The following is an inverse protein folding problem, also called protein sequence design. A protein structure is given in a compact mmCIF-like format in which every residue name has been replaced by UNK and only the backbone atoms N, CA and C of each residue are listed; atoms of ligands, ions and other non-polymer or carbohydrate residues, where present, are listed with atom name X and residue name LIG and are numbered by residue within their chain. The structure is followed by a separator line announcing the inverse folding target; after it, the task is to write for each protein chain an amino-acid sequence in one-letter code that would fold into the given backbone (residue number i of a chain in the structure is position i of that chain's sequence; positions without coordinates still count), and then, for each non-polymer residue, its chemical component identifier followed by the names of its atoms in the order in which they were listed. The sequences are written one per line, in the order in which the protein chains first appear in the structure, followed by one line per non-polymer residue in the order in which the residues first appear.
data_IF_829444579052
#
_entry.id   IF_829444579052
#
_cell.length_a   1.000
_cell.length_b   1.000
_cell.length_c   1.000
_cell.angle_alpha   90.00
_cell.angle_beta   90.00
_cell.angle_gamma   90.00
#
_symmetry.space_group_name_H-M   'P 1'
#
loop_
_entity.id
_entity.type
_entity.pdbx_description
1 polymer ?
#
# COMPACT_ATOMS: atom_id res chain seq x y z
N UNK A 1 9.42 48.24 -26.10
CA UNK A 1 10.08 46.49 -25.62
C UNK A 1 9.64 46.15 -24.37
N UNK A 2 9.19 44.80 -25.33
CA UNK A 2 8.08 43.98 -24.55
C UNK A 2 8.52 43.16 -22.90
N UNK A 3 8.28 43.31 -21.43
CA UNK A 3 8.72 42.10 -21.20
C UNK A 3 7.95 41.36 -20.98
N UNK A 4 8.69 39.77 -21.64
CA UNK A 4 8.28 38.65 -20.84
C UNK A 4 7.81 38.27 -19.45
N UNK A 5 6.98 38.41 -18.89
CA UNK A 5 6.83 37.33 -17.84
C UNK A 5 6.67 36.18 -17.85
N UNK A 6 7.98 35.51 -17.51
CA UNK A 6 7.35 33.73 -17.21
C UNK A 6 6.84 33.53 -16.11
N UNK A 7 5.64 33.24 -15.97
CA UNK A 7 4.88 32.24 -15.35
C UNK A 7 4.99 30.83 -15.50
N UNK A 8 5.71 30.57 -14.45
CA UNK A 8 5.84 28.82 -14.21
C UNK A 8 4.51 27.98 -13.91
N UNK A 9 3.95 27.78 -15.00
CA UNK A 9 3.07 26.94 -14.35
C UNK A 9 3.50 25.48 -13.41
N UNK A 10 3.39 25.69 -12.22
CA UNK A 10 3.22 24.66 -11.07
C UNK A 10 2.04 23.49 -11.43
N UNK A 11 2.71 22.99 -12.28
CA UNK A 11 1.36 21.60 -12.58
C UNK A 11 1.34 20.93 -11.07
N UNK A 12 0.71 21.34 -10.07
CA UNK A 12 -0.13 20.34 -9.28
C UNK A 12 -0.63 18.81 -9.58
N UNK A 13 0.31 18.19 -9.37
CA UNK A 13 -0.50 17.14 -9.97
C UNK A 13 -1.48 16.84 -8.84
N UNK A 14 -3.29 16.49 -9.11
CA UNK A 14 -4.33 16.34 -8.32
C UNK A 14 -4.39 15.12 -9.08
N UNK A 15 -4.70 13.91 -8.38
CA UNK A 15 -5.24 12.79 -9.07
C UNK A 15 -6.70 13.38 -9.43
N UNK A 16 -6.75 13.92 -10.50
CA UNK A 16 -8.43 14.09 -11.19
C UNK A 16 -7.90 14.20 -12.65
N UNK A 17 -8.02 12.87 -13.38
CA UNK A 17 -8.57 12.96 -14.99
C UNK A 17 -8.33 11.65 -15.44
N UNK A 18 -9.07 10.62 -14.72
CA UNK A 18 -10.06 9.38 -15.77
C UNK A 18 -10.86 9.03 -15.22
N UNK A 19 -12.21 8.81 -15.56
CA UNK A 19 -13.27 7.48 -14.91
C UNK A 19 -12.30 6.28 -14.71
N UNK A 20 -11.60 6.05 -13.52
CA UNK A 20 -11.11 4.97 -13.09
C UNK A 20 -12.30 4.17 -12.60
N UNK A 21 -12.11 2.83 -13.23
CA UNK A 21 -12.71 1.61 -12.72
C UNK A 21 -12.56 2.09 -11.14
N UNK A 22 -13.34 1.49 -10.18
CA UNK A 22 -13.12 1.52 -8.88
C UNK A 22 -11.98 0.47 -8.56
N UNK A 23 -12.19 -0.49 -9.23
CA UNK A 23 -10.79 -1.47 -9.21
C UNK A 23 -9.54 -1.14 -9.05
N UNK A 24 -9.74 0.18 -10.58
CA UNK A 24 -8.43 0.74 -10.71
C UNK A 24 -7.63 1.97 -9.39
N UNK A 25 -9.05 2.19 -9.17
CA UNK A 25 -8.73 3.11 -8.05
C UNK A 25 -7.82 2.43 -6.04
N UNK A 26 -8.61 0.79 -6.06
CA UNK A 26 -8.12 0.34 -4.99
C UNK A 26 -6.86 0.03 -5.56
N UNK A 27 -6.55 -0.81 -6.97
CA UNK A 27 -5.23 -1.59 -7.09
C UNK A 27 -4.43 -0.49 -6.99
N UNK A 28 -4.60 0.97 -7.21
CA UNK A 28 -3.44 2.08 -7.54
C UNK A 28 -2.81 2.48 -5.64
N UNK A 29 -4.26 2.03 -4.79
CA UNK A 29 -4.07 2.58 -3.25
C UNK A 29 -2.87 1.64 -2.95
N UNK A 30 -3.26 0.65 -3.01
CA UNK A 30 -2.79 -0.86 -2.46
C UNK A 30 -1.12 -0.60 -3.28
N UNK A 31 -1.23 -0.41 -4.15
CA UNK A 31 -0.06 -0.84 -5.00
C UNK A 31 1.42 0.48 -4.55
N UNK A 32 0.48 2.03 -4.24
CA UNK A 32 1.48 2.81 -3.69
C UNK A 32 1.58 2.46 -2.55
N UNK A 33 0.85 2.22 -1.39
CA UNK A 33 1.32 1.62 -0.31
C UNK A 33 2.67 0.97 0.28
N UNK A 34 2.71 -0.06 -1.20
CA UNK A 34 3.86 -0.93 -0.64
C UNK A 34 5.10 -0.57 -1.43
N UNK A 35 4.50 0.23 -2.34
CA UNK A 35 5.53 0.19 -4.02
C UNK A 35 6.60 2.16 -3.56
N UNK A 36 5.05 2.42 -3.15
CA UNK A 36 5.26 4.07 -3.50
C UNK A 36 5.63 4.43 -4.53
N UNK A 37 4.61 3.71 -5.94
CA UNK A 37 4.39 3.77 -7.29
C UNK A 37 3.03 2.85 -6.91
N UNK A 38 1.98 3.93 -8.41
CA UNK A 38 1.05 3.15 -8.74
C UNK A 38 0.80 1.76 -9.48
N UNK A 39 2.19 1.78 -10.20
CA UNK A 39 2.51 0.25 -10.66
C UNK A 39 2.34 -0.88 -10.33
N UNK A 40 2.79 -1.17 -8.61
CA UNK A 40 3.25 -1.79 -7.60
C UNK A 40 3.94 -2.65 -8.13
N UNK A 41 4.96 -2.07 -8.93
CA UNK A 41 6.09 -3.02 -9.11
C UNK A 41 7.39 -2.23 -8.80
N UNK A 42 8.89 -2.66 -8.33
CA UNK A 42 9.89 -1.73 -8.06
C UNK A 42 11.38 -3.15 -8.50
N UNK A 43 12.14 -2.59 -9.30
CA UNK A 43 13.62 -3.77 -9.27
C UNK A 43 13.29 -4.87 -7.88
N UNK A 44 12.47 -4.29 -6.38
CA UNK A 44 13.32 -4.20 -5.50
C UNK A 44 11.49 -5.20 -4.61
N UNK A 45 10.51 -4.71 -5.02
CA UNK A 45 9.80 -5.17 -4.74
C UNK A 45 8.19 -5.51 -5.74
N UNK A 46 7.35 -6.36 -5.37
CA UNK A 46 6.19 -6.73 -6.55
C UNK A 46 5.12 -6.64 -5.52
N UNK A 47 4.25 -5.80 -5.34
CA UNK A 47 2.49 -6.54 -4.37
C UNK A 47 1.73 -6.60 -5.99
N UNK A 48 0.91 -7.40 -5.59
CA UNK A 48 -0.03 -7.90 -6.09
C UNK A 48 -1.51 -8.32 -5.22
N UNK A 49 -2.48 -8.29 -5.54
CA UNK A 49 -4.04 -8.30 -4.87
C UNK A 49 -4.41 -9.93 -5.32
N UNK A 50 -4.10 -10.64 -4.31
CA UNK A 50 -4.60 -11.82 -4.46
C UNK A 50 -6.42 -12.37 -4.42
N UNK A 51 -6.75 -11.28 -3.71
CA UNK A 51 -7.94 -11.59 -3.11
C UNK A 51 -8.96 -10.04 -2.69
N UNK A 52 -9.11 -9.22 -4.19
CA UNK A 52 -9.79 -8.36 -3.74
C UNK A 52 -11.10 -8.04 -2.97
N UNK A 53 -12.12 -9.12 -2.99
CA UNK A 53 -12.61 -9.09 -2.16
C UNK A 53 -12.52 -9.14 -0.46
N UNK A 54 -11.73 -10.04 -0.29
CA UNK A 54 -11.17 -10.07 1.47
C UNK A 54 -9.96 -9.64 1.35
N UNK A 55 -9.32 -8.36 0.85
CA UNK A 55 -8.62 -7.71 0.51
C UNK A 55 -6.99 -8.21 1.50
N UNK A 56 -6.85 -9.67 0.60
CA UNK A 56 -5.59 -10.20 0.38
C UNK A 56 -4.59 -9.97 -0.39
N UNK A 57 -3.59 -9.09 -0.05
CA UNK A 57 -2.46 -8.84 -1.02
C UNK A 57 -1.19 -9.85 -0.56
N UNK A 58 -0.35 -10.25 -1.73
CA UNK A 58 1.37 -10.48 -1.86
C UNK A 58 1.89 -9.60 -1.87
N UNK A 59 3.13 -9.06 -1.48
CA UNK A 59 4.12 -8.40 -1.45
C UNK A 59 5.77 -9.02 -1.36
N UNK A 60 6.35 -9.52 -3.01
CA UNK A 60 7.63 -10.25 -3.01
C UNK A 60 8.53 -8.87 -2.93
N UNK A 61 9.85 -9.66 -2.40
CA UNK A 61 11.32 -9.10 -3.05
C UNK A 61 12.15 -10.36 -2.72
N UNK A 62 12.94 -10.02 -3.23
CA UNK A 62 14.39 -11.01 -3.71
C UNK A 62 14.62 -11.59 -2.66
N UNK A 63 14.15 -12.94 -2.74
CA UNK A 63 14.19 -14.16 -1.34
C UNK A 63 13.48 -13.71 -0.25
N UNK A 64 12.70 -13.27 -0.49
CA UNK A 64 11.08 -13.00 0.77
C UNK A 64 9.87 -13.09 0.19
N UNK A 65 8.79 -13.38 0.44
CA UNK A 65 7.01 -13.27 -0.10
C UNK A 65 6.97 -13.08 1.43
N UNK A 66 5.46 -11.98 1.46
CA UNK A 66 4.23 -11.94 1.99
C UNK A 66 3.49 -11.68 1.99
N UNK A 67 2.06 -12.15 2.32
CA UNK A 67 0.98 -11.81 2.66
C UNK A 67 0.42 -11.11 3.81
N UNK A 68 -0.85 -10.23 2.94
CA UNK A 68 -1.37 -9.17 4.07
C UNK A 68 -2.83 -8.90 3.90
N UNK A 69 -3.47 -10.02 5.32
CA UNK A 69 -5.20 -9.54 5.25
C UNK A 69 -4.98 -8.19 6.00
N UNK A 70 -5.27 -7.02 4.89
CA UNK A 70 -5.95 -5.74 5.53
C UNK A 70 -6.97 -5.76 6.23
N UNK A 71 -8.41 -7.05 6.27
CA UNK A 71 -9.18 -6.70 7.13
C UNK A 71 -9.44 -7.17 8.50
N UNK A 72 -8.25 -7.76 8.83
CA UNK A 72 -7.79 -7.94 10.09
C UNK A 72 -6.92 -7.05 10.56
N UNK A 73 -6.27 -6.01 10.28
CA UNK A 73 -5.87 -4.77 10.75
C UNK A 73 -6.78 -3.81 11.53
N UNK A 74 -6.34 -3.08 12.68
CA UNK A 74 -7.44 -2.43 13.44
C UNK A 74 -7.25 -1.00 12.11
N UNK A 75 -8.66 -0.28 11.94
CA UNK A 75 -7.58 1.03 11.25
C UNK A 75 -7.28 1.87 12.09
N UNK A 76 -8.10 2.17 13.49
CA UNK A 76 -7.52 3.12 14.24
C UNK A 76 -6.36 2.70 15.28
N UNK A 77 -5.54 1.66 15.09
CA UNK A 77 -4.64 1.29 15.54
C UNK A 77 -3.30 1.65 14.24
N UNK A 78 -3.64 2.27 13.19
CA UNK A 78 -2.55 2.26 12.23
C UNK A 78 -1.55 3.69 12.81
N UNK A 79 -0.46 3.76 12.91
CA UNK A 79 0.41 4.52 12.90
C UNK A 79 1.46 4.77 11.91
N UNK A 80 1.49 6.22 11.61
CA UNK A 80 2.57 6.55 11.16
C UNK A 80 3.95 6.89 11.67
N UNK A 81 5.18 6.66 11.82
CA UNK A 81 6.13 7.15 11.98
C UNK A 81 6.81 7.86 10.73
N UNK A 82 6.99 8.78 10.43
CA UNK A 82 7.24 10.17 9.36
C UNK A 82 8.60 9.87 9.25
N UNK A 83 9.54 9.72 10.57
CA UNK A 83 10.93 9.76 11.20
C UNK A 83 11.79 9.00 10.61
N UNK A 84 10.83 7.60 11.14
CA UNK A 84 11.60 6.13 10.18
C UNK A 84 10.98 5.57 9.05
N UNK A 85 9.78 6.26 8.41
CA UNK A 85 9.52 6.35 6.83
C UNK A 85 8.17 4.65 7.42
N UNK A 86 7.73 4.21 8.41
CA UNK A 86 7.25 2.91 8.54
C UNK A 86 5.94 3.22 9.16
N UNK A 87 5.06 2.36 8.47
CA UNK A 87 3.65 2.38 9.04
C UNK A 87 3.72 0.75 9.94
N UNK A 88 3.19 1.55 11.18
CA UNK A 88 2.73 0.16 12.43
C UNK A 88 1.14 -0.21 12.41
N UNK A 89 1.26 -1.21 12.78
CA UNK A 89 -0.55 -1.45 13.08
C UNK A 89 -0.61 -2.75 13.73
N UNK A 90 -1.94 -2.31 14.67
CA UNK A 90 -2.17 -4.06 15.14
C UNK A 90 -2.94 -4.80 14.63
N UNK A 91 -3.28 -5.89 14.62
CA UNK A 91 -4.32 -7.27 14.07
C UNK A 91 -3.48 -8.68 14.61
N UNK A 92 -4.97 -9.31 15.36
CA UNK A 92 -4.55 -10.56 15.63
C UNK A 92 -4.15 -11.61 14.87
N UNK A 93 -4.14 -11.74 13.70
CA UNK A 93 -3.88 -12.34 12.58
C UNK A 93 -3.22 -11.63 11.31
N UNK A 94 -2.07 -10.80 11.40
CA UNK A 94 -1.13 -10.71 10.71
C UNK A 94 -0.38 -11.67 10.00
N UNK A 95 -0.70 -12.63 9.12
CA UNK A 95 -0.54 -13.48 8.22
C UNK A 95 0.50 -12.88 7.18
N UNK A 96 2.03 -13.25 7.79
CA UNK A 96 3.07 -12.84 6.38
C UNK A 96 2.94 -14.22 6.47
N UNK A 97 2.33 -15.17 5.06
CA UNK A 97 3.19 -16.39 4.74
C UNK A 97 4.32 -16.22 4.27
N UNK A 98 5.43 -17.07 4.25
CA UNK A 98 6.77 -16.70 3.94
C UNK A 98 7.03 -18.07 3.30
N UNK A 99 7.19 -17.96 2.24
CA UNK A 99 7.72 -18.75 1.32
C UNK A 99 9.08 -18.43 0.69
N UNK A 100 10.12 -19.39 1.44
CA UNK A 100 11.56 -19.34 0.94
C UNK A 100 12.00 -20.63 -0.24
N UNK A 101 12.59 -19.99 -1.48
CA UNK A 101 13.24 -21.02 -2.23
C UNK A 101 13.63 -22.55 -1.94
N UNK A 102 13.19 -23.50 -1.95
CA UNK A 102 13.85 -24.78 -1.05
C UNK A 102 13.29 -25.07 -0.16
N UNK A 103 12.46 -24.67 0.71
CA UNK A 103 11.46 -24.72 1.55
C UNK A 103 10.31 -25.34 1.86
N UNK A 104 9.58 -26.31 2.55
CA UNK A 104 8.10 -26.13 2.47
C UNK A 104 7.78 -25.67 3.44
N UNK A 105 8.51 -24.86 4.32
CA UNK A 105 7.58 -24.04 5.14
C UNK A 105 6.86 -23.07 5.28
N UNK A 106 5.55 -22.65 5.26
CA UNK A 106 5.17 -21.54 5.27
C UNK A 106 5.32 -21.24 6.87
N UNK A 107 6.08 -20.21 7.38
CA UNK A 107 6.22 -19.96 8.74
C UNK A 107 5.44 -18.60 8.67
N UNK A 108 4.18 -18.68 9.64
CA UNK A 108 3.40 -17.57 10.13
C UNK A 108 4.35 -16.52 11.13
N UNK A 109 4.78 -15.01 10.35
CA UNK A 109 5.19 -14.29 11.23
C UNK A 109 4.40 -13.04 11.27
N UNK A 110 4.40 -12.22 12.09
CA UNK A 110 3.83 -11.47 12.70
C UNK A 110 4.10 -10.39 11.81
N UNK A 111 3.88 -9.07 11.12
CA UNK A 111 4.79 -8.71 10.06
C UNK A 111 4.07 -7.81 10.33
N UNK A 112 3.74 -6.98 11.96
CA UNK A 112 3.26 -6.03 11.87
C UNK A 112 3.38 -4.16 11.57
N UNK A 113 4.27 -4.63 10.40
CA UNK A 113 4.78 -3.14 9.75
C UNK A 113 4.97 -2.90 8.31
N UNK A 114 4.89 -2.04 7.46
CA UNK A 114 4.96 -1.43 6.30
C UNK A 114 6.25 -0.37 6.04
N UNK A 115 7.11 -0.57 5.60
CA UNK A 115 8.24 0.76 4.78
C UNK A 115 7.80 1.37 3.75
N UNK A 116 7.80 2.82 4.66
CA UNK A 116 6.55 3.75 3.27
C UNK A 116 8.08 4.22 2.40
N UNK A 117 7.64 3.77 0.76
CA UNK A 117 8.28 4.04 -0.13
C UNK A 117 8.39 5.26 -0.66
N UNK A 118 7.37 5.72 -0.98
CA UNK A 118 6.29 6.79 -1.63
C UNK A 118 6.55 8.21 -1.09
N UNK A 119 6.20 8.84 -1.46
CA UNK A 119 5.09 10.66 -0.61
C UNK A 119 4.56 10.02 0.99
N UNK A 120 4.41 10.95 1.03
CA UNK A 120 4.21 10.38 3.26
C UNK A 120 2.75 10.72 2.53
N UNK A 121 2.30 11.89 2.62
CA UNK A 121 0.79 12.47 2.10
C UNK A 121 -0.02 11.24 1.81
N UNK A 122 0.55 10.92 0.13
CA UNK A 122 0.21 10.31 -0.74
C UNK A 122 -0.19 8.96 -0.29
N UNK A 123 0.47 8.27 0.77
CA UNK A 123 0.20 7.30 1.59
C UNK A 123 -0.48 6.84 2.53
N UNK A 124 -1.33 7.95 3.72
CA UNK A 124 -1.80 8.19 4.43
C UNK A 124 -3.31 8.24 3.25
N UNK A 125 -3.61 9.11 2.06
CA UNK A 125 -4.38 9.26 1.33
C UNK A 125 -5.02 7.69 0.71
N UNK A 126 -4.04 7.00 0.75
CA UNK A 126 -4.08 5.63 0.28
C UNK A 126 -4.49 4.82 1.12
N UNK A 127 -3.99 4.99 2.28
CA UNK A 127 -4.76 4.05 3.65
C UNK A 127 -6.20 3.99 4.24
N UNK A 128 -5.83 5.83 4.07
CA UNK A 128 -7.26 6.11 4.38
C UNK A 128 -8.45 6.13 2.90
N UNK A 129 -8.37 6.08 2.04
CA UNK A 129 -9.63 4.94 0.67
C UNK A 129 -9.22 3.56 0.95
N UNK A 130 -8.24 3.02 1.66
CA UNK A 130 -7.87 1.40 1.44
C UNK A 130 -9.02 0.75 2.78
N UNK A 131 -9.16 1.78 4.00
CA UNK A 131 -10.04 1.30 5.12
C UNK A 131 -11.03 1.68 5.22
N UNK A 132 -11.51 3.18 4.42
CA UNK A 132 -12.91 3.73 4.42
C UNK A 132 -13.93 3.25 3.27
N UNK A 133 -13.32 3.09 2.41
CA UNK A 133 -14.21 2.13 1.05
C UNK A 133 -13.72 0.75 0.54
N UNK A 134 -12.35 0.40 0.54
CA UNK A 134 -12.53 -0.98 0.25
C UNK A 134 -11.85 -2.20 1.34
N UNK A 135 -11.20 -2.09 2.03
CA UNK A 135 -11.00 -3.13 2.87
C UNK A 135 -11.60 -2.84 4.60
N UNK A 136 -12.86 -2.75 4.86
CA UNK A 136 -13.92 -2.73 5.31
C UNK A 136 -13.17 -3.79 6.53
N UNK A 137 -13.36 -2.82 8.21
CA UNK A 137 -12.70 -4.39 9.24
C UNK A 137 -14.36 -5.21 8.64
N UNK A 138 -13.92 -6.01 9.44
CA UNK A 138 -14.69 -7.42 9.21
C UNK A 138 -15.65 -6.74 11.12
N UNK A 139 -16.93 -6.42 10.81
CA UNK A 139 -17.40 -6.34 12.51
C UNK A 139 -17.77 -7.19 13.13
N UNK A 140 -16.92 -7.79 13.87
CA UNK A 140 -17.36 -8.97 14.99
C UNK A 140 -18.32 -8.10 16.22
#
# INVERSE_FOLDING_TARGET
MRRLCWAILMAATTWVGAAMSENDEFKQAINYVFSGNTEGRTPQLLSSILDENNCIISVETPGNSWVYYLKEIKPNSVVIDEHNRKISFEGDNTIVEHTFEGLPKVEKDNKNSITIRGDIERTKDALKLIFTKYCLPTSG
#
